data_IF_445801825225
#
_entry.id   IF_445801825225
#
_cell.length_a   1.000
_cell.length_b   1.000
_cell.length_c   1.000
_cell.angle_alpha   90.00
_cell.angle_beta   90.00
_cell.angle_gamma   90.00
#
_symmetry.space_group_name_H-M   'P 1'
#
loop_
_entity.id
_entity.type
_entity.pdbx_description
1 polymer ?
#
# COMPACT_ATOMS: atom_id res chain seq x y z
N UNK A 1 -5.43 13.55 -8.31
CA UNK A 1 -4.66 12.73 -7.10
C UNK A 1 -4.87 13.81 -5.52
N UNK A 2 -4.67 15.26 -5.76
CA UNK A 2 -4.66 16.30 -5.26
C UNK A 2 -6.33 16.18 -3.64
N UNK A 3 -7.36 16.22 -4.50
CA UNK A 3 -8.41 16.01 -4.08
C UNK A 3 -8.96 14.77 -3.03
N UNK A 4 -8.30 13.65 -4.13
CA UNK A 4 -8.37 11.94 -2.92
C UNK A 4 -7.39 11.99 -1.88
N UNK A 5 -6.28 12.91 -2.09
CA UNK A 5 -5.23 13.23 -0.70
C UNK A 5 -5.90 14.20 0.21
N UNK A 6 -6.58 15.08 -0.35
CA UNK A 6 -7.32 15.84 0.99
C UNK A 6 -8.49 14.68 1.63
N UNK A 7 -9.02 14.47 0.81
CA UNK A 7 -10.28 13.69 1.60
C UNK A 7 -9.48 12.52 2.33
N UNK A 8 -8.53 12.04 2.03
CA UNK A 8 -7.70 10.86 3.05
C UNK A 8 -7.85 11.57 4.50
N UNK A 9 -6.53 12.54 4.46
CA UNK A 9 -6.48 12.93 5.25
C UNK A 9 -7.84 13.76 6.13
N UNK A 10 -8.53 14.94 5.69
CA UNK A 10 -9.73 15.00 6.23
C UNK A 10 -10.38 13.36 7.28
N UNK A 11 -10.32 12.49 6.56
CA UNK A 11 -10.54 11.40 7.41
C UNK A 11 -9.85 10.68 8.26
N UNK A 12 -8.26 10.85 8.18
CA UNK A 12 -7.36 10.22 8.83
C UNK A 12 -7.01 10.66 10.07
N UNK A 13 -7.10 12.46 10.50
CA UNK A 13 -6.43 13.19 11.30
C UNK A 13 -7.34 13.06 12.59
N UNK A 14 -9.08 13.08 12.24
CA UNK A 14 -9.68 13.25 13.66
C UNK A 14 -9.68 11.32 14.40
N UNK A 15 -9.87 10.66 13.45
CA UNK A 15 -9.72 9.18 13.50
C UNK A 15 -8.55 8.89 14.28
N UNK A 16 -6.61 9.24 14.34
CA UNK A 16 -6.03 9.14 14.93
C UNK A 16 -6.05 9.63 16.41
N UNK A 17 -7.08 10.68 16.88
CA UNK A 17 -7.19 11.32 17.61
C UNK A 17 -8.27 10.57 18.68
N UNK A 18 -9.24 10.03 18.08
CA UNK A 18 -10.42 9.43 18.72
C UNK A 18 -9.80 8.13 18.94
N UNK A 19 -8.92 7.54 18.33
CA UNK A 19 -8.51 5.60 18.30
C UNK A 19 -7.53 6.03 20.18
N UNK A 20 -7.09 6.72 20.05
CA UNK A 20 -5.69 6.91 21.48
C UNK A 20 -6.54 7.43 22.53
N UNK A 21 -7.62 7.89 22.20
CA UNK A 21 -8.64 8.09 23.86
C UNK A 21 -9.61 6.81 23.52
N UNK A 22 -9.96 6.21 22.48
CA UNK A 22 -10.87 5.12 23.06
C UNK A 22 -9.78 3.49 23.79
N UNK A 23 -9.12 3.93 23.22
CA UNK A 23 -8.09 2.17 23.49
C UNK A 23 -7.78 2.95 24.90
N UNK A 24 -7.07 4.07 25.58
CA UNK A 24 -7.09 4.51 27.26
C UNK A 24 -7.94 4.26 27.78
N UNK A 25 -9.31 4.81 27.24
CA UNK A 25 -10.93 4.65 28.19
C UNK A 25 -11.05 3.48 28.07
N UNK A 26 -10.61 2.45 27.80
CA UNK A 26 -11.47 1.21 28.24
C UNK A 26 -10.75 -0.12 28.34
N UNK A 27 -9.72 0.61 29.35
CA UNK A 27 -8.66 -0.76 30.62
C UNK A 27 -8.63 -0.41 31.42
N UNK A 28 -9.05 -1.31 32.36
CA UNK A 28 -8.76 -0.67 34.37
C UNK A 28 -7.14 -0.60 34.15
N UNK A 29 -6.81 0.81 35.19
CA UNK A 29 -6.13 1.10 35.49
C UNK A 29 -4.76 -0.10 36.02
N UNK A 30 -4.89 -0.81 36.23
CA UNK A 30 -4.41 -2.13 36.81
C UNK A 30 -3.45 -2.99 35.79
N UNK A 31 -4.09 -2.72 34.60
CA UNK A 31 -3.69 -3.88 33.28
C UNK A 31 -3.77 -2.71 31.94
N UNK A 32 -3.70 -1.12 32.22
CA UNK A 32 -3.66 -0.46 31.20
C UNK A 32 -1.96 -0.45 30.55
N UNK A 33 -1.03 -0.65 31.20
CA UNK A 33 0.44 -1.02 30.74
C UNK A 33 0.75 -2.06 29.89
N UNK A 34 0.42 -3.37 29.91
CA UNK A 34 0.15 -4.52 29.42
C UNK A 34 -0.71 -4.11 28.13
N UNK A 35 -1.85 -3.97 28.43
CA UNK A 35 -2.91 -3.67 27.22
C UNK A 35 -2.20 -2.57 25.84
N UNK A 36 -1.29 -1.28 26.51
CA UNK A 36 -1.15 -0.18 25.95
C UNK A 36 0.63 -1.29 25.34
N UNK A 37 0.96 -1.74 25.83
CA UNK A 37 2.46 -2.20 24.91
C UNK A 37 1.49 -3.07 23.75
N UNK A 38 0.27 -4.23 24.28
CA UNK A 38 0.47 -5.36 23.06
C UNK A 38 0.01 -4.26 21.79
N UNK A 39 -1.14 -3.07 22.41
CA UNK A 39 -1.89 -1.88 21.39
C UNK A 39 -1.19 -1.71 20.28
N UNK A 40 0.17 -1.14 21.08
CA UNK A 40 1.52 -0.52 20.48
C UNK A 40 2.16 -1.37 19.37
N UNK A 41 2.38 -2.66 19.99
CA UNK A 41 3.26 -3.96 19.22
C UNK A 41 2.08 -4.58 17.99
N UNK A 42 0.76 -4.37 18.47
CA UNK A 42 -0.33 -4.50 17.04
C UNK A 42 -0.14 -3.47 16.10
N UNK A 43 -0.01 -2.52 16.60
CA UNK A 43 0.08 -1.15 15.42
C UNK A 43 1.24 -1.10 14.47
N UNK A 44 2.54 -1.29 15.05
CA UNK A 44 3.72 -1.71 14.18
C UNK A 44 3.99 -2.69 13.25
N UNK A 45 3.02 -3.89 14.33
CA UNK A 45 3.46 -5.14 13.34
C UNK A 45 2.24 -4.86 11.69
N UNK A 46 1.05 -3.97 12.11
CA UNK A 46 -0.21 -3.79 11.00
C UNK A 46 0.90 -3.14 9.80
N UNK A 47 1.34 -1.78 10.65
CA UNK A 47 2.21 -0.88 9.87
C UNK A 47 3.01 -1.52 8.98
N UNK A 48 3.84 -2.05 9.51
CA UNK A 48 5.12 -3.32 8.76
C UNK A 48 4.32 -4.16 7.88
N UNK A 49 3.18 -5.14 8.10
CA UNK A 49 2.42 -5.49 7.68
C UNK A 49 2.08 -5.34 6.37
N UNK A 50 1.63 -4.34 6.75
CA UNK A 50 0.39 -3.21 5.37
C UNK A 50 1.72 -3.36 4.23
N UNK A 51 2.99 -2.40 4.69
CA UNK A 51 4.04 -2.23 3.86
C UNK A 51 3.89 -3.19 2.86
N UNK A 52 4.71 -4.37 3.59
CA UNK A 52 5.26 -5.49 3.09
C UNK A 52 4.46 -5.59 2.23
N UNK A 53 2.77 -6.27 2.67
CA UNK A 53 2.03 -6.83 1.66
C UNK A 53 1.75 -5.77 0.10
N UNK A 54 1.72 -4.48 0.65
CA UNK A 54 0.99 -3.73 -0.96
C UNK A 54 2.85 -3.37 -1.80
N UNK A 55 3.53 -3.37 -0.96
CA UNK A 55 4.79 -3.27 -1.84
C UNK A 55 5.01 -4.66 -2.70
N UNK A 56 4.50 -5.78 -2.22
CA UNK A 56 4.57 -7.07 -2.96
C UNK A 56 3.97 -6.79 -3.83
N UNK A 57 2.37 -6.82 -4.07
CA UNK A 57 1.71 -6.33 -4.69
C UNK A 57 2.14 -5.81 -5.46
N UNK A 58 2.50 -4.24 -5.90
CA UNK A 58 2.36 -3.42 -6.71
C UNK A 58 3.88 -4.35 -7.48
N UNK A 59 5.11 -4.27 -6.74
CA UNK A 59 6.22 -4.97 -7.10
C UNK A 59 5.56 -6.23 -8.29
N UNK A 60 4.81 -7.15 -8.38
CA UNK A 60 4.20 -8.21 -8.84
C UNK A 60 4.01 -7.96 -10.12
N UNK A 61 2.71 -6.94 -9.79
CA UNK A 61 2.41 -6.51 -10.67
C UNK A 61 2.92 -5.48 -11.62
N UNK A 62 4.03 -5.18 -11.41
CA UNK A 62 5.34 -4.27 -12.02
C UNK A 62 5.97 -5.27 -12.65
N UNK A 63 6.28 -6.27 -12.23
CA UNK A 63 6.98 -7.42 -12.57
C UNK A 63 6.29 -8.17 -13.96
N UNK A 64 5.27 -7.87 -13.53
CA UNK A 64 4.26 -8.54 -14.49
C UNK A 64 3.77 -7.93 -15.98
N UNK A 65 3.66 -6.73 -16.32
CA UNK A 65 3.30 -5.55 -16.74
C UNK A 65 4.54 -5.40 -17.76
N UNK A 66 5.63 -5.31 -17.31
CA UNK A 66 6.75 -4.79 -17.40
C UNK A 66 7.35 -5.47 -18.45
N UNK A 67 7.34 -7.24 -18.22
CA UNK A 67 8.02 -8.16 -18.89
C UNK A 67 7.64 -8.21 -20.22
N UNK A 68 6.24 -7.44 -20.37
CA UNK A 68 6.10 -7.36 -21.93
C UNK A 68 6.73 -6.84 -22.41
N UNK A 69 6.84 -5.70 -22.22
CA UNK A 69 7.56 -4.58 -22.95
C UNK A 69 9.15 -4.59 -23.17
N UNK A 70 9.37 -5.75 -22.59
CA UNK A 70 11.19 -5.64 -22.96
C UNK A 70 11.41 -6.38 -23.98
N UNK A 71 12.09 -5.31 -25.05
CA UNK A 71 12.50 -5.38 -26.17
C UNK A 71 13.84 -7.18 -26.61
N UNK A 72 13.17 -7.86 -27.90
CA UNK A 72 14.13 -8.89 -27.93
C UNK A 72 15.34 -8.47 -28.61
N UNK A 73 16.51 -8.47 -27.52
CA UNK A 73 17.50 -8.17 -28.21
C UNK A 73 18.72 -7.32 -27.22
N UNK A 74 17.91 -6.87 -26.14
CA UNK A 74 18.83 -6.44 -24.74
C UNK A 74 19.04 -7.57 -24.01
N UNK A 75 20.54 -7.57 -23.32
CA UNK A 75 21.15 -8.08 -22.41
C UNK A 75 20.08 -8.50 -21.49
N UNK A 76 20.32 -9.90 -21.33
CA UNK A 76 19.97 -10.72 -19.86
C UNK A 76 19.94 -9.92 -18.53
N UNK A 77 21.02 -9.52 -18.27
CA UNK A 77 21.15 -8.83 -17.33
C UNK A 77 20.23 -6.96 -17.14
N UNK A 78 20.57 -6.37 -18.55
CA UNK A 78 19.65 -5.13 -18.70
C UNK A 78 18.36 -5.45 -18.44
N UNK A 79 17.72 -6.77 -18.91
CA UNK A 79 16.56 -6.82 -19.16
C UNK A 79 15.97 -7.66 -17.41
N UNK A 80 16.64 -7.84 -16.83
CA UNK A 80 16.43 -8.40 -15.58
C UNK A 80 16.50 -6.60 -14.09
N UNK A 81 17.58 -5.53 -14.91
CA UNK A 81 17.12 -4.48 -14.32
C UNK A 81 16.24 -3.63 -14.06
N UNK A 82 15.64 -3.94 -15.61
CA UNK A 82 14.54 -3.75 -16.35
C UNK A 82 13.30 -3.66 -15.42
N UNK A 83 13.01 -5.14 -14.98
CA UNK A 83 11.99 -5.81 -14.59
C UNK A 83 12.33 -5.65 -13.23
N UNK A 84 12.90 -5.48 -12.42
CA UNK A 84 13.20 -5.71 -10.86
C UNK A 84 12.36 -4.71 -10.35
N UNK A 85 12.70 -2.97 -11.05
CA UNK A 85 13.12 -1.99 -10.14
C UNK A 85 12.43 -0.61 -11.65
N UNK A 86 11.75 0.09 -11.38
CA UNK A 86 11.87 1.54 -12.17
C UNK A 86 12.86 2.10 -12.19
N UNK A 87 13.85 2.11 -10.84
CA UNK A 87 14.92 3.11 -10.94
C UNK A 87 16.48 1.92 -12.27
N UNK A 88 15.74 0.90 -12.12
CA UNK A 88 16.53 0.04 -13.33
C UNK A 88 16.36 0.32 -14.19
N UNK A 89 15.20 0.32 -14.79
CA UNK A 89 14.57 0.85 -16.17
C UNK A 89 14.95 2.47 -16.46
N UNK A 90 15.31 3.51 -15.63
CA UNK A 90 15.76 4.71 -15.65
C UNK A 90 17.05 4.62 -15.99
N UNK A 91 17.73 3.82 -15.16
CA UNK A 91 19.22 3.44 -15.63
C UNK A 91 19.74 3.01 -16.73
N UNK A 92 18.52 2.19 -17.61
CA UNK A 92 18.90 1.59 -18.94
C UNK A 92 18.41 2.38 -19.60
N UNK A 93 17.70 3.16 -19.69
CA UNK A 93 17.36 4.11 -20.58
C UNK A 93 18.06 5.67 -20.09
N UNK A 94 18.83 5.77 -19.93
CA UNK A 94 20.18 6.90 -19.67
C UNK A 94 21.19 6.28 -20.87
N UNK A 95 21.21 5.24 -20.45
CA UNK A 95 22.45 4.14 -21.64
C UNK A 95 22.28 3.78 -23.06
N UNK A 96 20.77 3.80 -23.35
CA UNK A 96 20.13 2.97 -24.44
C UNK A 96 19.05 4.35 -24.99
N UNK A 97 19.01 4.67 -26.33
CA UNK A 97 17.82 5.33 -26.92
C UNK A 97 16.70 4.73 -26.89
N UNK A 98 16.09 4.13 -25.51
CA UNK A 98 14.89 3.38 -25.71
C UNK A 98 13.81 4.73 -24.74
N UNK A 99 13.66 5.65 -24.89
CA UNK A 99 12.33 6.23 -24.42
C UNK A 99 11.00 5.15 -23.82
N UNK A 100 10.78 4.84 -25.14
CA UNK A 100 9.51 3.37 -25.11
C UNK A 100 9.93 2.75 -23.71
N UNK A 101 11.39 1.94 -23.73
CA UNK A 101 11.05 1.13 -22.55
C UNK A 101 10.73 1.85 -21.19
N UNK A 102 11.07 3.46 -20.63
CA UNK A 102 10.60 4.33 -19.71
C UNK A 102 9.56 4.49 -19.50
N UNK A 103 8.94 4.65 -20.68
CA UNK A 103 7.30 5.23 -20.48
C UNK A 103 6.64 3.65 -20.00
N UNK A 104 7.08 2.62 -21.27
CA UNK A 104 6.14 1.16 -20.46
C UNK A 104 6.49 1.56 -18.76
N UNK A 105 7.82 1.00 -18.54
CA UNK A 105 8.44 0.86 -16.95
C UNK A 105 7.46 2.00 -16.00
N UNK A 106 7.13 3.29 -16.35
CA UNK A 106 6.34 4.93 -15.70
C UNK A 106 5.13 3.85 -15.42
N UNK A 107 4.18 3.25 -16.71
CA UNK A 107 3.05 3.07 -17.17
C UNK A 107 2.76 1.85 -16.39
N UNK A 108 3.55 0.65 -16.26
CA UNK A 108 3.81 -0.41 -15.54
C UNK A 108 3.91 -0.24 -14.16
N UNK A 109 4.32 1.31 -13.53
CA UNK A 109 4.41 0.85 -11.58
C UNK A 109 3.34 2.00 -11.33
N UNK A 110 2.75 2.69 -12.10
CA UNK A 110 1.20 3.32 -12.02
C UNK A 110 0.43 3.01 -12.12
N UNK A 111 0.30 1.48 -13.07
CA UNK A 111 -0.53 0.85 -12.60
C UNK A 111 -0.82 -0.27 -11.56
N UNK A 112 0.52 -0.76 -11.36
CA UNK A 112 1.08 -1.29 -10.16
C UNK A 112 0.19 -0.28 -8.54
N UNK A 113 0.51 0.94 -8.49
CA UNK A 113 -0.09 1.38 -7.49
C UNK A 113 -1.77 1.74 -7.66
N UNK A 114 -1.64 1.77 -8.54
CA UNK A 114 -3.42 1.93 -8.69
C UNK A 114 -4.58 0.64 -8.56
N UNK A 115 -3.30 -0.67 -8.81
CA UNK A 115 -3.89 -2.09 -7.85
C UNK A 115 -3.96 -2.24 -6.71
N UNK A 116 -2.94 -1.16 -6.40
CA UNK A 116 -2.60 -1.63 -4.61
C UNK A 116 -3.44 -0.44 -3.97
N UNK A 117 -4.23 0.54 -4.72
CA UNK A 117 -5.27 1.32 -4.56
C UNK A 117 -6.44 0.54 -4.75
N UNK A 118 -6.66 0.36 -5.24
CA UNK A 118 -7.80 -0.78 -5.89
C UNK A 118 -7.99 -2.04 -4.61
N UNK A 119 -7.08 -2.64 -4.15
CA UNK A 119 -7.13 -3.66 -3.22
C UNK A 119 -7.10 -3.00 -1.80
N UNK A 120 -6.93 -1.17 -1.63
CA UNK A 120 -7.07 -1.03 -0.40
C UNK A 120 -8.48 -0.79 -0.06
N UNK A 121 -8.89 -0.14 -1.33
CA UNK A 121 -10.42 0.64 -1.34
C UNK A 121 -11.63 -0.82 -0.97
N UNK A 122 -11.29 -1.88 -2.14
CA UNK A 122 -11.78 -3.00 -1.17
C UNK A 122 -12.16 -3.40 0.23
N UNK A 123 -10.45 -3.81 0.94
CA UNK A 123 -10.81 -4.01 2.40
C UNK A 123 -11.35 -2.81 2.95
N UNK A 124 -11.06 -1.56 2.85
CA UNK A 124 -12.03 -1.28 3.54
C UNK A 124 -13.53 -0.92 3.33
N UNK A 125 -13.80 -1.26 2.21
CA UNK A 125 -15.14 -1.71 2.15
C UNK A 125 -15.89 -2.04 2.73
N UNK A 126 -14.72 -3.42 2.76
CA UNK A 126 -15.33 -4.94 3.78
C UNK A 126 -15.26 -4.26 4.77
N UNK A 127 -14.05 -3.84 5.41
CA UNK A 127 -14.75 -2.92 7.05
C UNK A 127 -15.57 -2.59 7.38
N UNK A 128 -16.09 -1.74 7.00
CA UNK A 128 -17.38 -0.72 6.65
C UNK A 128 -18.15 -1.17 6.74
N UNK A 129 -18.52 -3.20 5.54
CA UNK A 129 -19.45 -3.60 6.03
C UNK A 129 -19.73 -4.40 6.82
N UNK A 130 -18.35 -4.77 7.79
CA UNK A 130 -18.61 -5.71 9.04
C UNK A 130 -18.98 -4.68 9.76
N UNK A 131 -18.36 -3.75 9.87
CA UNK A 131 -18.83 -2.63 10.84
C UNK A 131 -20.26 -2.14 11.68
N UNK A 132 -20.92 -2.23 9.94
CA UNK A 132 -21.86 -1.72 10.23
C UNK A 132 -22.88 -2.98 10.56
N UNK A 133 -23.03 -4.50 10.41
CA UNK A 133 -23.61 -5.38 10.41
C UNK A 133 -22.71 -5.78 12.37
N UNK A 134 -21.94 -5.98 12.46
CA UNK A 134 -21.68 -6.07 14.02
C UNK A 134 -22.36 -4.59 15.14
N UNK A 135 -22.62 -3.48 14.72
CA UNK A 135 -23.03 -2.31 15.61
C UNK A 135 -24.46 -3.04 15.44
N UNK A 136 -25.05 -3.44 14.05
CA UNK A 136 -26.38 -3.20 14.07
C UNK A 136 -27.60 -4.38 14.82
N UNK A 137 -26.30 -5.84 15.50
CA UNK A 137 -26.63 -6.53 16.25
C UNK A 137 -26.41 -5.97 17.95
N UNK A 138 -25.75 -4.96 18.10
CA UNK A 138 -25.47 -4.51 19.29
C UNK A 138 -26.29 -3.55 19.24
N UNK A 139 -27.13 -2.83 18.86
CA UNK A 139 -28.22 -1.98 19.04
C UNK A 139 -29.96 -2.47 19.03
N UNK A 140 -29.74 -3.69 18.51
CA UNK A 140 -31.36 -4.49 19.01
C UNK A 140 -31.45 -5.38 20.48
#
# INVERSE_FOLDING_TARGET
MVIGNIIIMLGLSPLMVLNTDLVVASVPPEKTGAASSLSEMSSELGMALSISIFGIIGTAVYRHLVAGYIPNGISQETGQAVRDTLAGAVTVAKSLPYDSVLEAAKHAFLSGIQVVGGVSSILLLGLIVLYLTLLRDVRR
#
